data_IF_501590149670
#
_entry.id   IF_501590149670
#
_cell.length_a   1.000
_cell.length_b   1.000
_cell.length_c   1.000
_cell.angle_alpha   90.00
_cell.angle_beta   90.00
_cell.angle_gamma   90.00
#
_symmetry.space_group_name_H-M   'P 1'
#
loop_
_entity.id
_entity.type
_entity.pdbx_description
1 polymer ?
#
# COMPACT_ATOMS: atom_id res chain seq x y z
N UNK A 1 -0.09 11.08 18.66
CA UNK A 1 -1.83 10.39 18.50
C UNK A 1 -1.34 10.04 16.86
N UNK A 2 -1.73 11.13 16.11
CA UNK A 2 -2.21 11.26 14.79
C UNK A 2 -0.76 10.36 14.00
N UNK A 3 0.43 11.18 14.50
CA UNK A 3 1.49 10.66 13.68
C UNK A 3 1.86 8.99 13.66
N UNK A 4 1.71 8.55 15.71
CA UNK A 4 1.43 7.27 16.14
C UNK A 4 0.99 6.00 15.30
N UNK A 5 -0.49 6.62 15.53
CA UNK A 5 -1.14 5.84 14.34
C UNK A 5 -1.23 5.64 13.14
N UNK A 6 -0.80 6.99 11.98
CA UNK A 6 -0.09 6.29 10.83
C UNK A 6 1.14 6.04 10.67
N UNK A 7 2.27 5.87 11.61
CA UNK A 7 3.43 4.92 11.35
C UNK A 7 2.80 3.70 11.72
N UNK A 8 1.58 3.15 12.57
CA UNK A 8 1.53 1.64 13.23
C UNK A 8 0.67 1.51 11.63
N UNK A 9 0.13 2.06 11.05
CA UNK A 9 -0.73 1.60 9.72
C UNK A 9 0.25 1.42 8.72
N UNK A 10 0.89 2.24 8.67
CA UNK A 10 2.02 2.05 7.15
C UNK A 10 3.38 0.94 7.71
N UNK A 11 4.18 0.87 8.70
CA UNK A 11 4.71 -0.43 9.02
C UNK A 11 3.83 -1.89 9.10
N UNK A 12 2.80 -2.05 9.31
CA UNK A 12 1.89 -3.10 9.37
C UNK A 12 1.67 -3.84 8.30
N UNK A 13 2.05 -5.19 8.32
CA UNK A 13 2.31 -5.78 6.86
C UNK A 13 1.34 -7.41 7.32
N UNK A 14 0.95 -7.74 5.99
CA UNK A 14 0.38 -9.04 6.15
C UNK A 14 1.48 -10.21 5.09
N UNK A 15 1.55 -11.09 6.60
CA UNK A 15 2.13 -12.10 6.11
C UNK A 15 1.70 -13.39 4.94
N UNK A 16 1.90 -13.57 3.93
CA UNK A 16 1.01 -14.33 3.12
C UNK A 16 2.11 -15.53 3.49
N UNK A 17 1.57 -16.86 3.42
CA UNK A 17 2.78 -18.21 3.48
C UNK A 17 2.70 -18.56 1.85
N UNK A 18 4.14 -18.77 1.62
CA UNK A 18 3.98 -19.15 0.24
C UNK A 18 4.79 -20.82 0.02
N UNK A 19 4.96 -21.64 -0.21
CA UNK A 19 4.89 -22.99 -0.12
C UNK A 19 6.30 -22.94 -1.64
N UNK A 20 7.43 -22.95 -1.53
CA UNK A 20 8.15 -23.31 -2.56
C UNK A 20 7.65 -24.95 -3.27
N UNK A 21 8.25 -24.96 -4.53
CA UNK A 21 8.16 -26.78 -5.30
C UNK A 21 9.55 -27.17 -4.18
N UNK A 22 8.91 -28.27 -3.86
CA UNK A 22 10.23 -29.00 -3.44
C UNK A 22 10.93 -29.85 -3.92
N UNK A 23 12.52 -30.55 -4.40
CA UNK A 23 12.89 -31.29 -4.95
C UNK A 23 12.91 -32.54 -4.13
N UNK A 24 12.21 -33.83 -4.19
CA UNK A 24 12.48 -35.03 -3.37
C UNK A 24 13.77 -35.69 -4.23
N UNK A 25 14.62 -36.07 -3.36
CA UNK A 25 15.48 -36.80 -4.00
C UNK A 25 16.07 -38.26 -2.91
N UNK A 26 15.43 -39.44 -3.67
CA UNK A 26 15.57 -40.60 -2.78
C UNK A 26 14.58 -40.65 -1.72
N UNK A 27 14.76 -41.03 -0.67
CA UNK A 27 13.31 -41.23 0.61
C UNK A 27 13.82 -39.71 1.19
N UNK A 28 14.33 -38.52 0.92
CA UNK A 28 14.61 -37.27 1.59
C UNK A 28 14.30 -36.38 0.92
N UNK A 29 13.07 -35.41 1.36
CA UNK A 29 12.64 -34.24 0.88
C UNK A 29 13.91 -33.37 1.07
N UNK A 30 14.02 -32.50 0.22
CA UNK A 30 15.25 -31.29 0.35
C UNK A 30 14.61 -30.41 -0.43
N UNK A 31 14.53 -29.43 0.58
CA UNK A 31 13.88 -28.09 0.53
C UNK A 31 11.96 -28.04 1.02
N UNK A 32 12.11 -27.09 2.04
CA UNK A 32 11.02 -27.23 2.82
C UNK A 32 10.75 -26.09 3.42
N UNK A 33 11.61 -24.87 3.68
CA UNK A 33 11.70 -23.77 4.38
C UNK A 33 10.41 -23.35 3.95
N UNK A 34 9.31 -22.85 5.08
CA UNK A 34 8.14 -22.31 4.80
C UNK A 34 8.29 -20.79 4.49
N UNK A 35 8.58 -20.07 3.25
CA UNK A 35 8.67 -18.59 3.29
C UNK A 35 7.27 -18.15 3.75
N UNK A 36 7.46 -16.76 3.71
CA UNK A 36 6.31 -15.79 3.71
C UNK A 36 6.22 -14.68 2.43
N UNK A 37 5.99 -13.91 1.58
CA UNK A 37 5.71 -12.63 0.92
C UNK A 37 4.88 -12.00 1.95
N UNK A 38 6.13 -10.51 2.49
CA UNK A 38 5.33 -9.72 3.08
C UNK A 38 4.11 -8.80 2.44
N UNK A 39 3.40 -8.96 2.11
CA UNK A 39 2.57 -7.70 1.69
C UNK A 39 2.44 -6.40 2.61
N UNK A 40 2.39 -5.29 2.14
CA UNK A 40 2.24 -3.68 3.13
C UNK A 40 0.57 -4.05 3.13
N UNK A 41 0.40 -3.07 4.45
CA UNK A 41 -1.32 -3.01 4.89
C UNK A 41 -1.99 -1.66 3.27
N UNK A 42 -0.83 -1.08 3.63
CA UNK A 42 -1.25 0.08 2.55
C UNK A 42 -0.64 0.16 1.45
N UNK A 43 -0.76 -0.70 0.13
CA UNK A 43 0.08 -0.55 -0.75
C UNK A 43 -0.31 0.50 -1.44
N UNK A 44 -1.31 1.23 -1.34
CA UNK A 44 -1.51 2.50 -2.31
C UNK A 44 -1.10 3.42 -2.18
N UNK A 45 -0.35 3.65 -0.70
CA UNK A 45 0.10 4.83 -0.52
C UNK A 45 -0.33 6.47 0.14
N UNK A 46 0.01 7.27 -0.57
CA UNK A 46 -0.12 8.63 -0.51
C UNK A 46 -0.77 8.89 -1.67
N UNK A 47 -0.21 8.47 -3.15
CA UNK A 47 -0.95 8.78 -4.44
C UNK A 47 -2.60 9.22 -4.34
N UNK A 48 -3.58 8.26 -3.92
CA UNK A 48 -4.78 8.60 -4.00
C UNK A 48 -5.15 9.27 -3.16
N UNK A 49 -5.04 10.28 -2.01
CA UNK A 49 -5.48 10.92 -1.32
C UNK A 49 -4.72 12.12 -2.13
N UNK A 50 -4.25 12.35 -2.50
CA UNK A 50 -2.97 13.94 -3.59
C UNK A 50 -4.31 13.96 -4.51
N UNK A 51 -4.82 12.84 -5.39
CA UNK A 51 -5.34 12.84 -6.68
C UNK A 51 -5.97 13.34 -6.59
N UNK A 52 -7.46 13.12 -4.62
CA UNK A 52 -8.71 13.37 -4.48
C UNK A 52 -8.12 14.95 -4.14
N UNK A 53 -7.57 15.11 -3.35
CA UNK A 53 -7.17 17.08 -3.01
C UNK A 53 -7.31 17.59 -3.90
N UNK A 54 -6.54 16.89 -4.95
CA UNK A 54 -6.45 18.22 -6.59
C UNK A 54 -7.66 18.51 -7.20
N UNK A 55 -8.13 16.98 -7.37
CA UNK A 55 -9.44 17.50 -8.01
C UNK A 55 -10.49 18.28 -7.16
N UNK A 56 -11.09 18.14 -6.02
CA UNK A 56 -11.48 18.88 -5.12
C UNK A 56 -10.89 20.43 -5.28
N UNK A 57 -9.70 20.67 -5.09
CA UNK A 57 -9.22 22.25 -5.13
C UNK A 57 -9.47 22.45 -6.80
N UNK A 58 -9.55 21.71 -7.46
CA UNK A 58 -9.39 21.81 -8.93
C UNK A 58 -10.74 22.83 -9.49
N UNK A 59 -12.39 22.45 -9.27
CA UNK A 59 -13.16 23.52 -9.27
C UNK A 59 -12.82 24.92 -8.50
N UNK A 60 -12.63 24.88 -7.31
CA UNK A 60 -12.43 26.26 -6.89
C UNK A 60 -11.56 26.98 -7.18
N UNK A 61 -10.51 26.54 -7.57
CA UNK A 61 -9.26 26.92 -8.09
C UNK A 61 -9.57 28.03 -9.48
N UNK A 62 -10.69 27.10 -10.52
CA UNK A 62 -11.71 27.79 -11.29
C UNK A 62 -12.42 28.81 -11.28
N UNK A 63 -13.50 28.42 -9.61
CA UNK A 63 -14.06 29.69 -9.14
C UNK A 63 -13.65 30.60 -8.96
N UNK A 64 -12.10 30.83 -8.31
CA UNK A 64 -11.46 32.23 -7.88
C UNK A 64 -11.30 32.63 -8.83
N UNK A 65 -10.49 32.32 -10.33
CA UNK A 65 -10.25 33.05 -11.47
C UNK A 65 -11.64 33.03 -12.39
N UNK A 66 -12.90 32.94 -12.51
CA UNK A 66 -13.72 33.60 -12.56
C UNK A 66 -14.65 33.97 -12.22
N UNK A 67 -15.09 34.32 -10.67
CA UNK A 67 -15.34 34.95 -9.84
C UNK A 67 -15.17 36.45 -9.17
N UNK A 68 -13.16 36.95 -10.37
CA UNK A 68 -12.80 38.20 -10.16
C UNK A 68 -13.11 39.37 -11.06
N UNK A 69 -14.09 38.76 -11.56
CA UNK A 69 -14.79 39.48 -12.87
C UNK A 69 -15.93 39.68 -12.87
N UNK A 70 -17.26 40.10 -11.89
CA UNK A 70 -18.29 40.54 -11.49
C UNK A 70 -18.12 41.70 -10.67
#
# INVERSE_FOLDING_TARGET
>A
ITITLVTFINEAVRKIPVQYAKKVVGRKLYGGQNSHIPMKVNQSGVMPIIFASSLLAFPQTIALFMGENA
#
